data_IF_255778705894
#
_entry.id   IF_255778705894
#
_cell.length_a   1.000
_cell.length_b   1.000
_cell.length_c   1.000
_cell.angle_alpha   90.00
_cell.angle_beta   90.00
_cell.angle_gamma   90.00
#
_symmetry.space_group_name_H-M   'P 1'
#
loop_
_entity.id
_entity.type
_entity.pdbx_description
1 polymer ?
#
# COMPACT_ATOMS: atom_id res chain seq x y z
N UNK A 1 9.59 -3.26 10.62
CA UNK A 1 8.59 -3.38 10.27
C UNK A 1 8.37 -3.18 8.88
N UNK A 2 8.40 -4.15 7.94
CA UNK A 2 8.61 -3.90 6.31
C UNK A 2 6.58 -3.74 6.00
N UNK A 3 6.57 -2.74 4.97
CA UNK A 3 5.18 -3.05 4.40
C UNK A 3 4.99 -3.13 2.67
N UNK A 4 4.44 -4.38 2.26
CA UNK A 4 4.49 -4.72 0.78
C UNK A 4 3.85 -3.77 0.17
N UNK A 5 4.63 -3.22 -0.84
CA UNK A 5 4.61 -2.42 -2.20
C UNK A 5 4.99 -3.28 -3.31
N UNK A 6 4.50 -2.91 -4.89
CA UNK A 6 5.11 -3.09 -5.83
C UNK A 6 5.91 -2.18 -6.26
N UNK A 7 7.25 -2.67 -6.30
CA UNK A 7 8.15 -1.66 -7.04
C UNK A 7 8.19 -1.45 -8.76
N UNK A 8 7.11 -2.63 -9.53
CA UNK A 8 7.00 -2.21 -10.67
C UNK A 8 6.35 -0.70 -10.93
N UNK A 9 5.48 -0.71 -10.34
CA UNK A 9 4.63 1.24 -10.02
C UNK A 9 5.21 1.76 -9.89
N UNK A 10 6.93 2.03 -9.91
CA UNK A 10 7.66 3.31 -9.51
C UNK A 10 7.50 4.15 -10.72
N UNK A 11 7.70 5.61 -10.52
CA UNK A 11 7.67 6.59 -11.62
C UNK A 11 8.53 7.96 -11.54
N UNK A 12 9.04 8.71 -11.97
CA UNK A 12 9.46 9.67 -11.87
C UNK A 12 8.23 10.84 -10.86
N UNK A 13 8.81 11.55 -9.98
CA UNK A 13 8.11 11.77 -9.35
C UNK A 13 7.61 13.15 -9.47
N UNK A 14 8.89 14.12 -10.20
CA UNK A 14 9.34 15.27 -10.83
C UNK A 14 9.53 15.31 -12.10
N UNK A 15 10.39 16.63 -12.39
CA UNK A 15 11.37 16.78 -13.56
C UNK A 15 12.87 16.55 -12.70
N UNK A 16 13.19 16.13 -11.69
CA UNK A 16 14.09 15.54 -10.84
C UNK A 16 14.09 14.31 -11.69
N UNK A 17 15.29 13.97 -12.62
CA UNK A 17 15.40 12.47 -12.52
C UNK A 17 15.68 11.63 -11.67
N UNK A 18 16.12 11.79 -11.02
CA UNK A 18 17.26 11.10 -9.70
C UNK A 18 15.33 10.51 -8.19
N UNK A 19 14.65 11.12 -8.47
CA UNK A 19 13.29 11.20 -7.35
C UNK A 19 11.92 10.29 -8.26
N UNK A 20 11.85 9.28 -7.46
CA UNK A 20 11.00 8.29 -7.52
C UNK A 20 9.62 8.37 -6.58
N UNK A 21 8.57 8.15 -7.55
CA UNK A 21 7.14 8.15 -6.70
C UNK A 21 7.03 6.29 -6.74
N UNK A 22 6.68 5.95 -5.92
CA UNK A 22 6.26 4.41 -5.79
C UNK A 22 4.68 4.52 -5.18
N UNK A 23 3.64 4.84 -6.45
CA UNK A 23 2.30 4.45 -6.05
C UNK A 23 1.85 3.04 -5.14
N UNK A 24 1.11 3.13 -3.94
CA UNK A 24 0.70 2.86 -2.71
C UNK A 24 -0.78 2.23 -2.49
N UNK A 25 -0.76 1.27 -3.79
CA UNK A 25 -2.21 1.01 -4.04
C UNK A 25 -2.66 -0.45 -4.86
N UNK A 26 -1.54 -1.08 -4.78
CA UNK A 26 -2.16 -2.29 -4.33
C UNK A 26 -2.98 -3.64 -3.14
N UNK A 27 -3.58 -4.52 -3.60
CA UNK A 27 -4.37 -5.49 -2.75
C UNK A 27 -2.88 -5.54 -1.54
N UNK A 28 -1.99 -5.61 -2.08
CA UNK A 28 -0.83 -6.55 -1.53
C UNK A 28 -0.37 -5.47 -0.37
N UNK A 29 -0.59 -4.25 -1.01
CA UNK A 29 0.12 -3.29 -0.17
C UNK A 29 -1.23 -3.05 1.05
N UNK A 30 -2.38 -2.87 0.61
CA UNK A 30 -3.54 -2.72 1.57
C UNK A 30 -3.49 -3.82 2.54
N UNK A 31 -3.26 -5.47 2.38
CA UNK A 31 -3.35 -6.52 3.00
C UNK A 31 -1.92 -6.44 3.86
N UNK A 32 -1.14 -6.13 3.46
CA UNK A 32 0.11 -5.60 4.63
C UNK A 32 -0.31 -4.78 5.39
N UNK A 33 -0.54 -3.13 5.07
CA UNK A 33 -1.63 -2.55 6.03
C UNK A 33 -2.18 -2.53 7.47
N UNK A 34 -3.07 -3.49 6.72
CA UNK A 34 -4.11 -3.89 7.31
C UNK A 34 -3.55 -4.90 8.28
N UNK A 35 -2.64 -6.10 7.77
CA UNK A 35 -2.04 -7.05 8.71
C UNK A 35 -1.47 -6.32 9.89
N UNK A 36 -0.31 -5.37 9.60
CA UNK A 36 0.00 -4.72 10.42
C UNK A 36 -0.78 -2.97 11.31
N UNK A 37 -1.83 -2.74 11.12
CA UNK A 37 -2.58 -1.88 11.67
C UNK A 37 -2.38 -0.63 11.09
N UNK A 38 -1.72 -0.45 10.43
CA UNK A 38 -1.07 1.25 9.70
C UNK A 38 -2.30 1.69 8.76
N UNK A 39 -2.59 2.57 9.74
CA UNK A 39 -3.34 4.05 8.46
C UNK A 39 -1.95 4.64 7.74
N UNK A 40 -2.08 4.80 6.21
CA UNK A 40 -1.39 6.13 6.15
C UNK A 40 -1.58 7.42 6.18
N UNK A 41 -0.58 8.13 6.54
CA UNK A 41 -0.80 9.42 6.96
C UNK A 41 0.69 10.18 5.84
N UNK A 42 0.29 11.50 5.74
CA UNK A 42 1.53 12.48 4.61
C UNK A 42 2.26 12.49 5.59
N UNK A 43 3.21 12.57 5.31
CA UNK A 43 4.94 12.56 6.11
C UNK A 43 5.01 11.50 6.86
N UNK A 44 4.86 9.85 7.17
CA UNK A 44 4.84 9.03 7.58
C UNK A 44 5.91 8.51 6.97
N UNK A 45 6.93 8.07 7.48
CA UNK A 45 8.26 7.04 7.16
C UNK A 45 7.99 5.92 7.41
N UNK A 46 8.17 5.08 5.82
CA UNK A 46 7.86 3.38 6.07
C UNK A 46 8.76 2.89 5.65
N UNK A 47 9.23 1.47 6.07
CA UNK A 47 9.87 0.81 4.88
C UNK A 47 8.97 0.11 4.02
N UNK A 48 9.35 0.38 3.06
CA UNK A 48 8.48 -0.81 1.62
C UNK A 48 9.86 -1.20 1.39
N UNK A 49 8.89 -2.78 1.02
CA UNK A 49 9.57 -4.07 -0.24
C UNK A 49 8.88 -4.88 -0.65
N UNK A 50 9.35 -5.19 -1.89
CA UNK A 50 8.65 -6.31 -2.31
C UNK A 50 8.81 -7.76 -2.39
N UNK A 51 8.49 -8.64 -2.86
CA UNK A 51 8.69 -10.19 -3.13
C UNK A 51 10.10 -10.19 -3.73
N UNK A 52 11.02 -9.48 -4.10
CA UNK A 52 11.75 -9.61 -5.34
C UNK A 52 13.25 -9.21 -4.12
N UNK A 53 13.12 -8.62 -3.34
CA UNK A 53 13.90 -8.28 -2.07
C UNK A 53 14.29 -6.16 -2.59
N UNK A 54 13.76 -6.10 -3.02
CA UNK A 54 13.94 -4.42 -3.12
C UNK A 54 13.27 -3.96 -2.15
N UNK A 55 14.04 -2.94 -1.34
CA UNK A 55 13.59 -2.56 0.06
C UNK A 55 13.94 -1.02 -0.35
N UNK A 56 13.08 0.05 0.76
CA UNK A 56 13.03 1.62 0.24
C UNK A 56 13.00 1.61 1.94
N UNK A 57 12.75 3.16 2.42
CA UNK A 57 12.54 3.47 3.50
C UNK A 57 12.29 5.37 3.28
N UNK A 58 10.75 5.24 2.53
CA UNK A 58 10.41 6.36 2.07
C UNK A 58 9.42 7.45 2.52
N UNK A 59 9.69 8.66 2.39
CA UNK A 59 8.39 9.54 2.91
C UNK A 59 7.06 9.38 2.29
N UNK A 60 5.95 8.94 2.73
CA UNK A 60 4.30 8.53 2.68
C UNK A 60 3.57 10.21 2.06
N UNK A 61 3.03 10.37 0.54
CA UNK A 61 2.35 11.47 0.53
C UNK A 61 1.40 11.33 -0.08
N UNK A 62 0.04 12.30 -0.21
CA UNK A 62 -1.04 12.06 -0.88
C UNK A 62 -1.65 13.09 -1.43
N UNK A 63 -1.76 12.62 -2.95
CA UNK A 63 -2.18 14.03 -4.21
C UNK A 63 -3.36 13.08 -4.47
N UNK A 64 -4.35 14.24 -4.45
CA UNK A 64 -5.59 13.78 -5.12
C UNK A 64 -5.73 13.59 -6.17
N UNK A 65 -5.11 14.41 -6.88
CA UNK A 65 -5.00 14.29 -8.52
C UNK A 65 -4.50 13.34 -9.21
N UNK A 66 -3.55 12.26 -8.15
CA UNK A 66 -3.36 10.72 -8.99
C UNK A 66 -4.46 9.90 -8.23
N UNK A 67 -5.23 10.13 -7.84
CA UNK A 67 -6.58 9.30 -7.87
C UNK A 67 -6.88 8.45 -9.14
N UNK A 68 -6.90 7.38 -9.65
CA UNK A 68 -7.23 6.37 -10.46
C UNK A 68 -7.92 5.14 -10.20
N UNK A 69 -8.26 4.44 -11.61
CA UNK A 69 -8.79 3.23 -11.14
C UNK A 69 -7.60 2.06 -10.80
N UNK A 70 -6.30 2.83 -10.58
CA UNK A 70 -4.64 1.91 -9.98
C UNK A 70 -4.17 2.73 -9.52
N UNK A 71 -5.20 3.57 -8.39
CA UNK A 71 -4.32 4.46 -7.21
C UNK A 71 -5.59 5.26 -6.93
N UNK A 72 -5.08 5.02 -5.44
CA UNK A 72 -5.80 5.63 -4.28
C UNK A 72 -5.77 7.00 -4.33
N UNK A 73 -4.27 7.92 -4.61
CA UNK A 73 -3.59 9.09 -4.58
C UNK A 73 -2.32 9.11 -3.34
N UNK A 74 -2.48 8.04 -2.90
CA UNK A 74 -0.93 7.76 -1.83
C UNK A 74 0.26 7.30 -2.91
N UNK A 75 1.35 7.60 -2.35
CA UNK A 75 2.30 7.43 -3.36
C UNK A 75 3.79 7.57 -2.00
N UNK A 76 4.80 6.82 -1.91
CA UNK A 76 6.29 6.80 -1.68
C UNK A 76 7.01 7.82 -2.09
N UNK A 77 7.73 9.07 -1.64
CA UNK A 77 8.88 9.46 -2.70
C UNK A 77 10.56 8.54 -2.01
N UNK A 78 10.85 8.41 -2.63
CA UNK A 78 12.67 8.49 -2.41
C UNK A 78 13.50 8.65 -3.71
N UNK A 79 14.97 8.64 -3.29
CA UNK A 79 15.91 8.59 -4.43
C UNK A 79 16.58 7.33 -5.31
N UNK A 80 16.69 7.59 -6.18
CA UNK A 80 17.13 6.44 -6.70
C UNK A 80 18.16 4.86 -5.88
N UNK A 81 19.39 6.41 -5.42
CA UNK A 81 20.27 6.16 -4.87
C UNK A 81 19.91 5.54 -3.22
N UNK A 82 18.46 5.26 -3.01
CA UNK A 82 17.91 4.81 -1.61
C UNK A 82 17.50 3.71 -1.71
N UNK A 83 17.15 2.93 -2.68
CA UNK A 83 16.96 1.53 -3.39
C UNK A 83 17.89 0.51 -2.99
N UNK A 84 17.96 -0.45 -1.89
CA UNK A 84 18.46 -1.11 -1.53
C UNK A 84 17.77 -3.02 -1.95
N UNK A 85 18.87 -3.70 -2.29
CA UNK A 85 18.71 -5.20 -2.43
C UNK A 85 18.98 -5.76 -0.88
N UNK A 86 17.44 -6.62 -0.47
CA UNK A 86 17.59 -7.02 1.21
C UNK A 86 16.87 -8.61 0.35
N UNK A 87 16.90 -9.10 2.01
CA UNK A 87 16.03 -10.35 1.48
C UNK A 87 14.59 -10.44 1.63
N UNK A 88 13.85 -10.84 0.40
CA UNK A 88 12.61 -11.00 -0.17
C UNK A 88 11.83 -11.09 0.89
N UNK A 89 10.82 -9.84 1.19
CA UNK A 89 9.56 -10.66 2.56
C UNK A 89 8.84 -11.33 1.69
N UNK A 90 8.51 -12.14 2.74
CA UNK A 90 7.26 -13.33 2.69
C UNK A 90 5.94 -12.67 2.54
N UNK A 91 5.31 -12.09 1.91
CA UNK A 91 4.16 -11.50 1.23
C UNK A 91 3.29 -12.63 1.54
N UNK A 92 2.44 -13.02 2.79
CA UNK A 92 1.12 -13.34 2.64
C UNK A 92 -0.01 -13.18 1.66
N UNK A 93 -0.06 -13.30 0.67
CA UNK A 93 -1.08 -13.07 -0.48
C UNK A 93 -2.65 -14.24 0.13
N UNK A 94 -2.68 -14.84 0.67
CA UNK A 94 -3.67 -15.24 1.29
C UNK A 94 -4.67 -15.26 2.63
N UNK A 95 -4.28 -14.06 3.04
CA UNK A 95 -5.05 -13.42 4.24
C UNK A 95 -5.03 -11.76 3.74
N UNK A 96 -5.62 -11.71 4.16
CA UNK A 96 -6.60 -10.13 4.00
C UNK A 96 -7.10 -9.89 5.49
N UNK A 97 -7.00 -9.43 6.66
CA UNK A 97 -7.80 -9.07 7.62
C UNK A 97 -8.15 -7.98 7.63
N UNK A 98 -9.63 -7.55 8.13
CA UNK A 98 -10.27 -6.28 8.30
C UNK A 98 -9.19 -5.35 9.05
N UNK A 99 -9.12 -4.41 9.13
CA UNK A 99 -8.58 -3.26 9.81
C UNK A 99 -9.03 -2.35 11.30
N UNK A 100 -10.47 -2.92 11.08
CA UNK A 100 -11.16 -2.86 12.21
C UNK A 100 -11.33 -4.09 13.24
N UNK A 101 -12.14 -4.92 12.59
CA UNK A 101 -12.21 -6.33 13.45
C UNK A 101 -11.63 -7.69 13.11
N UNK A 102 -10.40 -7.28 12.82
CA UNK A 102 -9.76 -8.23 12.21
C UNK A 102 -10.04 -9.40 11.84
N UNK A 103 -11.22 -10.03 11.58
CA UNK A 103 -11.71 -11.11 10.51
C UNK A 103 -11.20 -10.77 9.44
N UNK A 104 -10.80 -12.53 8.66
CA UNK A 104 -10.00 -12.23 7.75
C UNK A 104 -11.23 -12.50 6.73
N UNK A 105 -11.00 -11.56 5.65
CA UNK A 105 -12.19 -11.80 4.61
C UNK A 105 -11.43 -11.63 3.19
N UNK A 106 -10.24 -12.25 3.21
CA UNK A 106 -9.80 -13.15 1.91
C UNK A 106 -10.68 -13.69 1.18
N UNK A 107 -11.71 -14.67 1.87
CA UNK A 107 -12.49 -15.87 1.29
C UNK A 107 -13.63 -14.79 0.37
N UNK A 108 -14.03 -13.83 1.03
CA UNK A 108 -14.67 -13.14 0.69
C UNK A 108 -14.73 -12.36 -0.80
N UNK A 109 -13.33 -11.47 -0.72
CA UNK A 109 -13.03 -11.22 -1.83
C UNK A 109 -12.19 -12.32 -3.25
N UNK A 110 -11.87 -13.39 -2.57
CA UNK A 110 -11.70 -14.43 -3.94
C UNK A 110 -13.31 -14.68 -4.21
N UNK A 111 -14.41 -14.63 -3.64
CA UNK A 111 -15.74 -14.94 -3.96
C UNK A 111 -16.31 -14.00 -5.17
N UNK A 112 -16.25 -12.63 -4.82
CA UNK A 112 -17.20 -11.38 -5.31
C UNK A 112 -15.92 -10.24 -5.78
N UNK A 113 -14.49 -10.76 -5.93
CA UNK A 113 -13.55 -9.94 -6.41
C UNK A 113 -12.99 -8.89 -5.72
N UNK A 114 -11.64 -8.37 -5.90
CA UNK A 114 -10.71 -7.64 -5.45
C UNK A 114 -11.19 -6.12 -6.41
N UNK A 115 -12.41 -5.26 -4.95
CA UNK A 115 -12.79 -4.23 -5.62
C UNK A 115 -12.74 -2.76 -4.76
N UNK A 116 -12.10 -1.84 -5.11
CA UNK A 116 -11.75 -0.81 -4.00
C UNK A 116 -13.27 -0.35 -3.22
N UNK A 117 -14.27 -0.48 -3.82
CA UNK A 117 -15.55 -0.49 -3.08
C UNK A 117 -16.02 -1.22 -1.65
N UNK A 118 -15.22 -2.53 -1.60
CA UNK A 118 -15.71 -3.21 -1.26
C UNK A 118 -15.46 -3.53 0.72
N UNK A 119 -16.53 -3.55 1.51
CA UNK A 119 -16.20 -3.52 2.57
C UNK A 119 -16.50 -4.67 3.00
N UNK A 120 -16.03 -4.79 4.43
CA UNK A 120 -15.76 -6.12 5.24
C UNK A 120 -17.10 -6.19 5.76
N UNK A 121 -17.61 -7.54 5.58
CA UNK A 121 -18.87 -8.20 5.70
C UNK A 121 -19.78 -7.88 7.06
N UNK A 122 -18.17 -8.47 8.28
CA UNK A 122 -18.95 -8.30 9.65
C UNK A 122 -19.04 -7.22 10.41
N UNK A 123 -18.21 -5.92 9.96
CA UNK A 123 -18.48 -4.53 10.70
C UNK A 123 -18.38 -3.61 9.66
N UNK A 124 -18.63 -4.07 8.44
CA UNK A 124 -18.83 -2.61 7.23
C UNK A 124 -17.60 -1.55 7.00
N UNK A 125 -16.32 -1.57 8.01
CA UNK A 125 -15.43 -1.16 7.56
C UNK A 125 -14.31 -1.38 6.13
N UNK A 126 -14.66 0.12 5.26
CA UNK A 126 -14.01 -0.07 3.90
C UNK A 126 -12.31 -1.30 3.98
N UNK A 127 -12.59 -1.73 2.71
CA UNK A 127 -11.07 -2.30 2.85
C UNK A 127 -10.33 -1.99 2.13
N UNK A 128 -10.14 -0.25 1.30
CA UNK A 128 -9.31 0.74 1.17
C UNK A 128 -9.33 1.67 2.74
N UNK A 129 -10.14 1.21 3.63
CA UNK A 129 -9.65 2.16 4.92
C UNK A 129 -8.07 2.56 5.47
N UNK A 130 -6.86 1.61 4.91
CA UNK A 130 -5.29 2.05 5.64
C UNK A 130 -5.02 2.77 4.48
N UNK A 131 -6.04 3.30 3.51
CA UNK A 131 -5.48 4.04 2.27
C UNK A 131 -6.63 5.16 2.00
N UNK A 132 -7.15 5.70 2.70
CA UNK A 132 -8.36 6.66 2.83
C UNK A 132 -7.71 7.84 2.93
N UNK A 133 -8.32 8.93 2.00
CA UNK A 133 -7.58 10.24 2.42
C UNK A 133 -7.10 10.55 3.68
N UNK A 134 -6.34 11.60 3.85
CA UNK A 134 -5.90 12.39 4.92
C UNK A 134 -6.84 13.13 4.85
N UNK A 135 -7.36 13.02 6.35
CA UNK A 135 -8.54 13.72 7.08
C UNK A 135 -10.15 13.23 7.02
N UNK A 136 -9.74 11.74 6.53
CA UNK A 136 -11.35 10.76 6.96
C UNK A 136 -11.04 9.94 8.07
#
# INVERSE_FOLDING_TARGET
MKIFADFNGTEPCSSDDDKLCLNLTGFGTLASLSRHGVKLRRGMRLTFADSDGLTVTAAVEFDGRRISERSAGWYAIFRKGELRDENPIDHDFQTHFCFKCRNDFKPYLAKFGQRFDVRCPNCGTPVMYPLGPPDE
#
